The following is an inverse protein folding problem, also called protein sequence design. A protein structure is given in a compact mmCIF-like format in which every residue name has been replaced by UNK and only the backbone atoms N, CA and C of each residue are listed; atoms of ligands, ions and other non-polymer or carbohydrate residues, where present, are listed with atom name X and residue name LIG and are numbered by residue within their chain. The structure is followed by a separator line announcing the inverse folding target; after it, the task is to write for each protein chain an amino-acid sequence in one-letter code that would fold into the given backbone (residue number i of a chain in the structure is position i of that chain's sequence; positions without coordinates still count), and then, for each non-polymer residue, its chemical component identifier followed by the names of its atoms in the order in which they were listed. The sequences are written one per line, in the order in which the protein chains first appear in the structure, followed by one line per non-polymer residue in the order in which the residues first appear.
data_IF_539044808722
#
_entry.id   IF_539044808722
#
_cell.length_a   1.000
_cell.length_b   1.000
_cell.length_c   1.000
_cell.angle_alpha   90.00
_cell.angle_beta   90.00
_cell.angle_gamma   90.00
#
_symmetry.space_group_name_H-M   'P 1'
#
loop_
_entity.id
_entity.type
_entity.pdbx_description
1 polymer ?
#
# COMPACT_ATOMS: atom_id res chain seq x y z
N UNK A 1 21.07 -0.66 -1.99
CA UNK A 1 20.31 -0.82 -3.67
C UNK A 1 19.26 0.13 -3.16
N UNK A 2 19.04 1.42 -3.96
CA UNK A 2 17.91 1.99 -4.08
C UNK A 2 16.48 1.17 -4.97
N UNK A 3 15.89 0.22 -4.34
CA UNK A 3 14.87 -0.07 -5.34
C UNK A 3 13.74 0.04 -4.13
N UNK A 4 12.21 0.29 -5.08
CA UNK A 4 11.09 0.13 -4.73
C UNK A 4 10.56 -1.11 -4.00
N UNK A 5 10.24 -1.46 -2.83
CA UNK A 5 9.35 -2.26 -2.38
C UNK A 5 8.30 -3.02 -3.23
N UNK A 6 7.38 -2.53 -4.34
CA UNK A 6 6.36 -2.28 -4.93
C UNK A 6 6.87 -2.15 -6.40
N UNK A 7 7.24 -3.39 -7.25
CA UNK A 7 7.26 -3.29 -8.31
C UNK A 7 5.72 -4.07 -9.05
N UNK A 8 4.83 -4.36 -8.48
CA UNK A 8 3.34 -4.10 -9.15
C UNK A 8 2.09 -3.89 -7.55
N UNK A 9 1.47 -3.64 -8.28
CA UNK A 9 0.32 -3.29 -7.52
C UNK A 9 -1.08 -3.84 -7.65
N UNK A 10 -1.73 -4.76 -6.48
CA UNK A 10 -3.15 -5.43 -6.55
C UNK A 10 -4.07 -4.43 -6.53
N UNK A 11 -5.09 -4.83 -7.41
CA UNK A 11 -6.54 -4.36 -7.08
C UNK A 11 -7.51 -4.83 -6.15
N UNK A 12 -8.21 -4.46 -5.95
CA UNK A 12 -10.01 -5.21 -5.48
C UNK A 12 -9.73 -5.42 -3.95
N UNK A 13 -9.01 -5.73 -3.43
CA UNK A 13 -8.83 -5.62 -1.81
C UNK A 13 -9.95 -4.64 -1.06
N UNK A 14 -10.43 -5.71 -0.75
CA UNK A 14 -11.66 -5.46 0.34
C UNK A 14 -11.08 -4.78 1.70
N UNK A 15 -11.35 -3.28 2.10
CA UNK A 15 -10.84 -2.71 3.35
C UNK A 15 -11.67 -3.69 5.04
N UNK A 16 -11.96 -4.76 4.87
CA UNK A 16 -12.33 -5.62 5.65
C UNK A 16 -11.24 -7.14 6.23
N UNK A 17 -10.38 -6.89 4.75
CA UNK A 17 -9.76 -7.87 4.51
C UNK A 17 -8.42 -7.16 5.33
N UNK A 18 -7.76 -5.97 5.35
CA UNK A 18 -6.84 -5.11 5.67
C UNK A 18 -6.99 -5.21 7.30
N UNK A 19 -5.28 -5.59 7.61
CA UNK A 19 -5.10 -5.33 9.18
C UNK A 19 -4.39 -4.33 9.56
N UNK A 20 -3.64 -3.52 8.75
CA UNK A 20 -2.33 -2.72 8.79
C UNK A 20 -2.29 -2.14 7.17
N UNK A 21 -1.76 -0.82 6.95
CA UNK A 21 -1.54 0.06 5.88
C UNK A 21 -0.53 0.60 6.91
N UNK A 22 0.74 0.47 5.76
CA UNK A 22 2.25 1.33 5.55
C UNK A 22 1.74 2.11 4.89
N UNK A 23 2.60 3.46 4.57
CA UNK A 23 2.52 4.35 3.55
C UNK A 23 4.17 4.62 3.80
N UNK A 24 5.19 4.28 2.76
CA UNK A 24 6.22 4.69 2.56
C UNK A 24 6.20 6.13 1.07
N UNK A 25 6.52 7.13 1.76
CA UNK A 25 6.62 8.85 0.68
C UNK A 25 7.57 7.95 -0.16
N UNK A 26 8.16 8.88 -1.26
CA UNK A 26 8.46 8.91 -2.26
C UNK A 26 10.23 9.72 -1.68
N UNK A 27 11.26 8.91 -2.25
CA UNK A 27 12.71 9.43 -1.39
C UNK A 27 13.44 9.22 -2.45
N UNK A 28 15.38 9.22 -1.97
CA UNK A 28 16.19 8.91 -2.25
C UNK A 28 16.51 6.96 -2.34
N UNK A 29 15.33 6.37 -2.27
CA UNK A 29 15.38 4.55 -2.05
C UNK A 29 14.42 4.07 -3.27
N UNK A 30 13.53 5.18 -3.20
CA UNK A 30 12.21 5.17 -4.78
C UNK A 30 11.46 5.74 -4.58
N UNK A 31 10.79 6.41 -6.18
CA UNK A 31 10.53 8.02 -6.48
C UNK A 31 9.20 7.97 -6.09
N UNK A 32 8.71 6.94 -6.03
CA UNK A 32 6.91 6.78 -5.64
C UNK A 32 6.97 6.58 -4.08
N UNK A 33 5.90 7.10 -4.15
CA UNK A 33 4.84 6.46 -3.02
C UNK A 33 4.96 5.27 -3.09
N UNK A 34 5.00 4.41 -2.07
CA UNK A 34 4.90 3.01 -1.98
C UNK A 34 3.54 2.64 -0.67
N UNK A 35 2.22 2.08 -0.97
CA UNK A 35 1.01 1.81 0.14
C UNK A 35 1.14 0.26 -0.21
N UNK A 36 1.58 -0.25 1.11
CA UNK A 36 1.54 -1.30 1.36
C UNK A 36 0.95 -1.73 2.66
N UNK A 37 -0.11 -2.55 2.24
CA UNK A 37 -1.38 -3.66 2.91
C UNK A 37 -1.32 -4.60 3.50
N UNK A 38 -1.32 -5.03 5.03
CA UNK A 38 -0.77 -6.26 5.43
C UNK A 38 -2.80 -7.10 5.64
N UNK A 39 -2.63 -7.35 5.46
CA UNK A 39 -4.14 -8.46 5.15
C UNK A 39 -3.78 -9.39 6.81
N UNK A 40 -5.06 -9.21 7.19
CA UNK A 40 -5.63 -10.23 8.14
C UNK A 40 -4.93 -11.70 7.95
N UNK A 41 -4.40 -12.12 6.87
CA UNK A 41 -4.24 -13.58 6.84
C UNK A 41 -2.97 -13.85 6.66
N UNK A 42 -2.09 -12.48 6.98
CA UNK A 42 -0.58 -12.40 6.92
C UNK A 42 0.36 -12.23 5.71
N UNK A 43 -0.72 -11.96 4.64
CA UNK A 43 -0.07 -11.45 3.65
C UNK A 43 -0.15 -10.08 3.42
N UNK A 44 0.89 -9.55 2.89
CA UNK A 44 1.32 -8.55 2.06
C UNK A 44 0.77 -7.80 0.67
N UNK A 45 0.77 -7.03 0.43
CA UNK A 45 -0.04 -6.69 -0.73
C UNK A 45 0.28 -5.26 -0.88
N UNK A 46 1.15 -4.88 -2.56
CA UNK A 46 0.82 -3.69 -2.55
C UNK A 46 -0.19 -2.89 -3.24
N UNK A 47 -0.13 -1.86 -2.68
CA UNK A 47 -1.40 -0.80 -3.54
C UNK A 47 -1.00 0.56 -4.15
N UNK A 48 -1.97 0.49 -5.53
CA UNK A 48 -1.80 2.16 -6.14
C UNK A 48 -2.00 3.01 -5.14
N UNK A 49 -1.34 4.25 -5.42
CA UNK A 49 -1.83 4.90 -4.10
C UNK A 49 -2.98 5.85 -4.74
N UNK A 50 -2.71 5.95 -5.89
CA UNK A 50 -3.80 7.03 -6.77
C UNK A 50 -4.81 6.35 -6.84
N UNK A 51 -5.35 5.70 -6.65
CA UNK A 51 -6.59 4.85 -6.76
C UNK A 51 -7.51 5.09 -5.55
N UNK A 52 -8.60 5.44 -6.08
CA UNK A 52 -9.91 6.57 -5.14
C UNK A 52 -10.44 5.05 -3.76
N UNK A 53 -9.96 4.37 -4.24
CA UNK A 53 -10.46 2.81 -2.96
C UNK A 53 -8.91 2.51 -1.83
N UNK A 54 -8.29 3.14 -2.50
CA UNK A 54 -6.36 3.07 -1.32
C UNK A 54 -6.56 4.49 -0.60
N UNK A 55 -7.08 5.31 -1.22
CA UNK A 55 -7.05 6.90 -0.45
C UNK A 55 -7.77 6.78 0.57
N UNK A 56 -9.18 6.04 0.44
CA UNK A 56 -9.95 5.97 1.53
C UNK A 56 -9.65 4.82 2.78
N UNK A 57 -8.62 3.97 2.12
CA UNK A 57 -8.29 2.80 2.76
C UNK A 57 -7.73 3.28 3.91
N UNK A 58 -6.74 4.28 3.33
CA UNK A 58 -5.48 5.54 4.13
C UNK A 58 -6.10 6.16 5.17
N UNK A 59 -7.09 7.11 4.53
CA UNK A 59 -7.57 7.98 5.74
C UNK A 59 -8.74 7.16 7.04
N UNK A 60 -8.96 5.80 6.44
CA UNK A 60 -9.73 4.92 7.71
C UNK A 60 -8.95 4.26 8.78
N UNK A 61 -8.10 3.99 8.45
CA UNK A 61 -6.16 2.68 9.07
C UNK A 61 -5.69 4.68 9.68
N UNK A 62 -5.52 5.77 9.47
CA UNK A 62 -4.71 6.42 9.68
C UNK A 62 -5.51 7.82 10.30
#
# INVERSE_FOLDING_TARGET
ELRCQCLQTLQGIHLKNIQSVKVTPSGPHCAQTEVIATLKNGQEACLNPEAPMVKRIIHKML
#
